data_IF_856931903694
#
_entry.id   IF_856931903694
#
_cell.length_a   1.000
_cell.length_b   1.000
_cell.length_c   1.000
_cell.angle_alpha   90.00
_cell.angle_beta   90.00
_cell.angle_gamma   90.00
#
_symmetry.space_group_name_H-M   'P 1'
#
loop_
_entity.id
_entity.type
_entity.pdbx_description
1 polymer ?
#
# COMPACT_ATOMS: atom_id res chain seq x y z
N UNK A 1 -6.40 -22.05 8.12
CA UNK A 1 -6.88 -21.12 9.00
C UNK A 1 -7.94 -20.73 8.45
N UNK A 2 -9.36 -20.14 9.55
CA UNK A 2 -10.71 -19.94 8.60
C UNK A 2 -10.77 -18.47 9.41
N UNK A 3 -10.81 -17.26 8.92
CA UNK A 3 -11.61 -16.08 9.03
C UNK A 3 -12.72 -16.23 9.32
N UNK A 4 -13.41 -15.45 10.49
CA UNK A 4 -14.36 -15.49 10.65
C UNK A 4 -15.44 -14.13 9.98
N UNK A 5 -14.42 -12.97 10.38
CA UNK A 5 -14.28 -12.10 10.31
C UNK A 5 -13.40 -10.97 10.21
N UNK A 6 -13.15 -9.85 8.99
CA UNK A 6 -12.66 -8.68 9.13
C UNK A 6 -13.15 -7.04 8.86
N UNK A 7 -11.83 -6.63 9.85
CA UNK A 7 -12.68 -4.92 9.32
C UNK A 7 -11.45 -4.49 8.70
N UNK A 8 -12.04 -3.58 7.66
CA UNK A 8 -11.46 -2.59 7.09
C UNK A 8 -11.24 -1.53 7.28
N UNK A 9 -10.44 -0.66 7.26
CA UNK A 9 -11.05 1.12 7.15
C UNK A 9 -9.89 1.27 5.86
N UNK A 10 -10.59 2.27 5.47
CA UNK A 10 -9.87 3.12 4.03
C UNK A 10 -10.14 4.67 4.46
N UNK A 11 -9.01 5.25 4.64
CA UNK A 11 -8.27 6.41 4.38
C UNK A 11 -8.52 7.00 3.03
N UNK A 12 -9.24 7.73 2.62
CA UNK A 12 -9.26 8.85 1.19
C UNK A 12 -9.38 10.01 1.01
N UNK A 13 -8.31 10.85 0.76
CA UNK A 13 -8.23 12.53 0.49
C UNK A 13 -8.99 12.32 -0.68
N UNK A 14 -9.98 13.01 -0.92
CA UNK A 14 -11.50 13.15 -1.89
C UNK A 14 -10.71 14.51 -2.44
N UNK A 15 -11.45 15.53 -1.73
CA UNK A 15 -11.56 16.74 -2.35
C UNK A 15 -10.76 17.25 -1.31
N UNK A 16 -9.64 17.52 -0.87
CA UNK A 16 -8.78 18.26 -0.21
C UNK A 16 -7.37 18.89 -1.45
N UNK A 17 -7.72 20.06 -1.42
CA UNK A 17 -7.12 20.93 -2.64
C UNK A 17 -5.78 21.22 -2.13
N UNK A 18 -5.30 21.41 -0.95
CA UNK A 18 -4.16 21.62 -0.14
C UNK A 18 -3.81 20.76 0.93
N UNK A 19 -2.39 20.76 1.28
CA UNK A 19 -2.20 20.02 2.50
C UNK A 19 -0.99 20.75 3.12
N UNK A 20 -1.06 20.61 4.70
CA UNK A 20 0.41 21.15 5.04
C UNK A 20 1.24 21.05 4.72
N UNK A 21 2.66 22.11 4.54
CA UNK A 21 3.90 21.76 3.80
C UNK A 21 4.65 20.96 4.61
N UNK A 22 4.65 20.49 5.80
CA UNK A 22 5.40 19.06 6.71
C UNK A 22 5.04 18.09 5.93
N UNK A 23 4.19 17.57 5.94
CA UNK A 23 3.48 16.32 4.59
C UNK A 23 4.55 15.94 4.09
N UNK A 24 5.30 14.85 3.89
CA UNK A 24 6.36 14.51 2.85
C UNK A 24 5.82 14.07 1.39
N UNK A 25 4.53 13.59 0.87
CA UNK A 25 3.69 13.52 -0.22
C UNK A 25 2.32 13.13 -0.02
N UNK A 26 1.42 14.07 0.24
CA UNK A 26 0.22 13.86 0.12
C UNK A 26 -0.26 13.96 -1.32
N UNK A 27 -1.61 13.57 -1.43
CA UNK A 27 -2.21 13.92 -2.35
C UNK A 27 -3.83 13.83 -2.81
N UNK A 28 -4.85 14.27 -3.40
CA UNK A 28 -6.21 14.22 -3.32
C UNK A 28 -6.34 13.79 -4.51
N UNK A 29 -7.40 12.96 -5.28
CA UNK A 29 -8.86 12.81 -5.98
C UNK A 29 -8.61 13.97 -6.80
N UNK A 30 -9.15 15.30 -5.90
CA UNK A 30 -9.33 16.45 -6.49
C UNK A 30 -7.73 16.60 -7.15
N UNK A 31 -6.99 17.05 -6.70
CA UNK A 31 -5.67 17.43 -7.30
C UNK A 31 -5.09 16.54 -8.79
N UNK A 32 -5.68 14.95 -8.63
CA UNK A 32 -5.17 14.27 -9.69
C UNK A 32 -6.46 14.56 -10.97
N UNK A 33 -7.89 14.36 -10.71
CA UNK A 33 -8.91 14.86 -12.11
C UNK A 33 -8.88 16.33 -12.09
N UNK A 34 -8.68 17.28 -11.57
CA UNK A 34 -8.50 18.28 -11.38
C UNK A 34 -10.17 19.05 -11.12
N UNK A 35 -10.93 18.52 -10.01
CA UNK A 35 -12.42 19.11 -10.33
C UNK A 35 -13.13 18.28 -8.77
N UNK A 36 -13.51 19.24 -8.05
CA UNK A 36 -14.60 18.44 -6.90
C UNK A 36 -15.49 17.08 -7.53
N UNK A 37 -15.22 16.15 -6.42
CA UNK A 37 -15.81 14.71 -6.82
C UNK A 37 -16.92 14.75 -5.55
N UNK A 38 -18.46 14.05 -5.65
CA UNK A 38 -19.29 13.64 -5.14
C UNK A 38 -19.08 12.28 -3.99
N UNK A 39 -18.77 12.75 -2.73
CA UNK A 39 -18.46 11.80 -1.95
C UNK A 39 -19.21 11.07 -1.25
N UNK A 40 -20.55 11.01 -2.02
CA UNK A 40 -21.85 10.05 -1.92
C UNK A 40 -21.10 8.70 -3.29
N UNK A 41 -21.30 9.52 -4.05
CA UNK A 41 -20.29 8.25 -5.47
C UNK A 41 -19.57 7.63 -5.21
N UNK A 42 -18.27 8.09 -5.29
CA UNK A 42 -16.88 7.75 -4.55
C UNK A 42 -16.83 6.36 -3.23
N UNK A 43 -17.85 7.01 -2.34
CA UNK A 43 -18.18 5.90 -1.18
C UNK A 43 -18.91 4.94 -1.69
N UNK A 44 -19.88 5.49 -2.91
CA UNK A 44 -20.40 3.80 -3.48
C UNK A 44 -19.82 2.93 -4.12
N UNK A 45 -18.76 3.32 -5.16
CA UNK A 45 -18.19 2.72 -5.84
C UNK A 45 -17.00 2.40 -5.23
N UNK A 46 -16.52 2.48 -4.03
CA UNK A 46 -15.53 2.32 -3.25
C UNK A 46 -15.99 0.82 -2.36
N UNK A 47 -17.54 1.06 -1.50
CA UNK A 47 -18.03 -0.22 -1.33
C UNK A 47 -18.55 -1.59 -2.58
N UNK A 48 -18.97 -1.03 -3.70
CA UNK A 48 -19.11 -1.86 -4.73
C UNK A 48 -18.05 -2.86 -5.28
N UNK A 49 -16.50 -1.82 -5.35
CA UNK A 49 -15.06 -2.38 -5.59
C UNK A 49 -15.17 -3.54 -4.80
N UNK A 50 -15.01 -3.06 -3.17
CA UNK A 50 -14.80 -4.07 -2.37
C UNK A 50 -15.69 -5.27 -1.84
N UNK A 51 -17.01 -5.13 -2.08
CA UNK A 51 -17.93 -6.38 -2.42
C UNK A 51 -17.85 -7.12 -3.18
N UNK A 52 -16.94 -6.73 -4.70
CA UNK A 52 -16.73 -7.73 -5.76
C UNK A 52 -15.21 -8.63 -5.68
N UNK A 53 -14.56 -7.18 -4.85
CA UNK A 53 -13.52 -8.10 -4.21
C UNK A 53 -13.49 -9.29 -3.05
N UNK A 54 -14.36 -9.22 -2.29
CA UNK A 54 -15.03 -10.26 -1.17
C UNK A 54 -15.23 -11.32 -1.56
N UNK A 55 -16.35 -10.80 -2.64
CA UNK A 55 -17.22 -12.02 -3.45
C UNK A 55 -16.13 -12.91 -3.67
N UNK A 56 -14.90 -12.41 -4.83
CA UNK A 56 -14.17 -13.41 -5.37
C UNK A 56 -13.63 -13.98 -4.66
N UNK A 57 -12.84 -13.35 -3.82
CA UNK A 57 -12.15 -14.13 -2.65
C UNK A 57 -12.79 -15.01 -2.12
N UNK A 58 -14.00 -14.95 -1.69
CA UNK A 58 -14.64 -16.39 -0.97
C UNK A 58 -15.23 -17.07 -1.76
N UNK A 59 -15.08 -17.36 -3.46
CA UNK A 59 -15.76 -18.06 -4.64
C UNK A 59 -14.38 -18.70 -4.54
N UNK A 60 -13.41 -18.10 -4.92
CA UNK A 60 -12.15 -19.07 -5.58
C UNK A 60 -11.13 -18.79 -4.89
N UNK A 61 -11.31 -19.56 -3.59
CA UNK A 61 -10.26 -19.45 -2.42
C UNK A 61 -9.00 -20.19 -3.37
N UNK A 62 -9.03 -20.83 -4.70
CA UNK A 62 -7.29 -21.17 -5.26
C UNK A 62 -6.71 -20.43 -5.90
N UNK A 63 -7.11 -19.28 -6.12
CA UNK A 63 -6.75 -17.97 -6.89
C UNK A 63 -6.22 -17.10 -5.91
N UNK A 64 -5.91 -17.24 -4.41
CA UNK A 64 -4.62 -15.76 -3.90
C UNK A 64 -3.82 -15.85 -4.42
N UNK A 65 -3.19 -16.75 -4.99
CA UNK A 65 -1.97 -16.19 -5.78
C UNK A 65 -2.32 -15.16 -7.20
N UNK A 66 -3.08 -15.39 -7.49
CA UNK A 66 -3.67 -14.32 -8.47
C UNK A 66 -3.48 -12.75 -7.89
N UNK A 67 -4.40 -12.75 -6.63
CA UNK A 67 -4.76 -11.52 -5.49
C UNK A 67 -3.16 -10.86 -5.21
N UNK A 68 -2.67 -12.08 -5.08
CA UNK A 68 -0.79 -11.66 -4.52
C UNK A 68 -0.15 -10.80 -5.63
N UNK A 69 -0.13 -11.45 -7.14
CA UNK A 69 0.55 -10.95 -7.91
C UNK A 69 0.19 -9.71 -7.95
N UNK A 70 -1.63 -9.46 -8.68
CA UNK A 70 -2.07 -8.15 -8.67
C UNK A 70 -1.49 -7.02 -7.86
N UNK A 71 -1.29 -7.14 -6.35
CA UNK A 71 -0.95 -6.55 -5.02
C UNK A 71 0.94 -6.49 -5.45
N UNK A 72 1.56 -7.27 -5.84
CA UNK A 72 2.87 -7.12 -6.54
C UNK A 72 3.08 -6.02 -7.61
N UNK A 73 2.41 -6.61 -8.89
CA UNK A 73 1.88 -5.41 -9.77
C UNK A 73 2.05 -4.06 -9.35
N UNK A 74 1.06 -3.98 -8.69
CA UNK A 74 0.90 -2.25 -7.83
C UNK A 74 1.65 -1.75 -6.84
N UNK A 75 2.59 -2.95 -6.37
CA UNK A 75 3.03 -2.58 -5.20
C UNK A 75 4.28 -1.18 -5.09
N UNK A 76 4.69 0.18 -4.78
CA UNK A 76 4.68 1.04 -4.55
C UNK A 76 6.66 0.88 -4.52
N UNK A 77 7.21 1.44 -5.48
CA UNK A 77 8.88 0.99 -5.55
C UNK A 77 9.02 -0.26 -5.71
N UNK A 78 8.32 -1.10 -6.06
CA UNK A 78 8.80 -2.39 -6.56
C UNK A 78 9.71 -2.65 -7.42
N UNK A 79 10.63 -3.51 -7.17
CA UNK A 79 12.23 -3.65 -7.91
C UNK A 79 12.56 -2.28 -8.15
N UNK A 80 12.29 -1.07 -7.57
CA UNK A 80 13.25 -0.03 -7.85
C UNK A 80 14.20 0.46 -6.63
N UNK A 81 15.15 0.70 -6.95
CA UNK A 81 16.48 1.08 -6.04
C UNK A 81 15.88 2.74 -4.91
N UNK A 82 15.92 2.31 -4.12
CA UNK A 82 15.37 3.32 -3.01
C UNK A 82 16.40 3.42 -1.38
N UNK A 83 16.00 4.72 -1.18
CA UNK A 83 16.85 5.00 0.38
C UNK A 83 15.39 4.62 1.59
N UNK A 84 15.89 4.06 2.43
CA UNK A 84 14.80 3.72 3.53
C UNK A 84 15.45 4.21 5.03
N UNK A 85 14.65 4.22 5.50
CA UNK A 85 15.22 3.89 6.71
C UNK A 85 14.90 3.67 8.44
N UNK A 86 15.40 2.81 8.59
CA UNK A 86 15.05 1.70 10.24
C UNK A 86 14.25 2.54 11.01
N UNK A 87 13.06 2.59 11.46
CA UNK A 87 12.32 3.23 12.35
C UNK A 87 12.82 2.90 13.74
N UNK A 88 13.42 2.32 13.81
CA UNK A 88 13.73 1.79 15.25
C UNK A 88 15.48 2.71 15.75
N UNK A 89 16.24 2.78 14.86
CA UNK A 89 17.42 2.71 14.98
C UNK A 89 17.56 4.40 13.79
N UNK A 90 16.99 4.79 13.27
CA UNK A 90 17.15 6.10 12.41
C UNK A 90 18.24 5.77 11.29
N UNK A 91 18.67 4.00 11.09
CA UNK A 91 19.62 4.00 10.34
C UNK A 91 18.89 3.67 9.46
N UNK A 92 20.03 4.92 8.20
CA UNK A 92 19.52 5.44 6.38
C UNK A 92 20.18 3.67 5.84
N UNK A 93 19.34 3.29 5.14
CA UNK A 93 19.97 2.13 4.21
C UNK A 93 19.35 1.98 2.30
N UNK A 94 20.26 1.75 1.31
CA UNK A 94 19.92 1.68 0.11
C UNK A 94 19.15 0.01 0.04
N UNK A 95 17.81 -0.08 -0.83
CA UNK A 95 17.58 -1.39 -0.62
C UNK A 95 16.22 -1.68 -1.89
N UNK A 96 16.26 -2.89 -2.13
CA UNK A 96 15.21 -2.85 -3.49
C UNK A 96 14.07 -3.78 -2.66
N UNK A 97 12.98 -3.32 -3.17
CA UNK A 97 11.70 -4.26 -2.54
C UNK A 97 11.57 -5.27 -3.60
N UNK A 98 11.14 -6.51 -2.94
CA UNK A 98 11.38 -7.59 -3.96
C UNK A 98 9.87 -8.09 -3.55
N UNK A 99 9.39 -8.86 -2.52
CA UNK A 99 8.09 -9.27 -2.42
C UNK A 99 7.40 -8.82 -1.47
N UNK A 100 6.01 -9.13 -0.84
CA UNK A 100 5.63 -9.45 0.35
C UNK A 100 4.85 -10.54 0.96
N UNK A 101 5.74 -11.32 1.90
CA UNK A 101 5.39 -12.71 2.16
C UNK A 101 3.61 -13.20 2.60
N UNK A 102 2.92 -13.95 2.89
CA UNK A 102 1.39 -14.04 2.65
C UNK A 102 1.86 -13.37 4.31
N UNK A 103 2.13 -13.74 4.92
CA UNK A 103 2.24 -13.13 6.76
C UNK A 103 2.25 -11.50 6.82
N UNK A 104 2.69 -10.85 5.26
CA UNK A 104 3.04 -9.39 5.19
C UNK A 104 4.27 -8.66 5.49
N UNK A 105 4.89 -9.93 5.58
CA UNK A 105 6.55 -9.26 6.08
C UNK A 105 7.16 -8.42 4.54
N UNK A 106 7.75 -7.73 4.42
CA UNK A 106 8.23 -7.39 3.39
C UNK A 106 9.72 -7.70 3.02
N UNK A 107 9.20 -7.92 1.67
CA UNK A 107 11.13 -8.41 1.84
C UNK A 107 11.79 -7.55 0.83
N UNK A 108 12.97 -7.52 1.17
CA UNK A 108 14.18 -6.24 0.51
C UNK A 108 15.14 -7.07 0.19
N UNK A 109 16.35 -6.71 -0.95
CA UNK A 109 17.05 -6.62 -1.41
C UNK A 109 18.36 -5.66 -0.75
N UNK A 110 18.81 -5.87 0.20
CA UNK A 110 19.98 -4.89 0.53
C UNK A 110 20.99 -5.62 0.70
N UNK A 111 22.49 -4.44 0.91
CA UNK A 111 23.93 -4.89 0.98
C UNK A 111 24.59 -6.04 1.06
N UNK A 112 24.11 -6.63 2.03
CA UNK A 112 24.00 -8.04 3.19
C UNK A 112 23.03 -9.07 2.77
N UNK A 113 22.27 -9.04 1.40
CA UNK A 113 21.36 -9.94 0.79
C UNK A 113 20.09 -9.64 1.25
N UNK A 114 19.21 -10.90 1.32
CA UNK A 114 17.53 -10.80 1.79
C UNK A 114 17.54 -10.27 2.87
N UNK A 115 16.51 -9.37 3.62
CA UNK A 115 15.73 -9.29 4.59
C UNK A 115 14.80 -8.90 4.94
N UNK A 116 13.52 -9.59 5.58
CA UNK A 116 12.58 -9.41 5.99
C UNK A 116 12.09 -8.46 7.11
N UNK A 117 10.98 -7.01 6.66
CA UNK A 117 11.06 -6.03 7.53
C UNK A 117 9.14 -6.36 7.66
N UNK A 118 9.24 -6.20 9.11
CA UNK A 118 7.67 -5.98 9.11
C UNK A 118 7.00 -4.43 9.29
N UNK A 119 5.87 -4.71 9.41
CA UNK A 119 4.91 -3.45 9.07
C UNK A 119 5.72 -2.09 9.77
N UNK A 120 5.69 -1.44 9.19
CA UNK A 120 6.57 0.16 10.37
C UNK A 120 7.95 -0.03 10.84
N UNK A 121 8.58 -0.98 10.67
CA UNK A 121 9.78 -1.21 10.85
C UNK A 121 11.05 -0.93 9.58
N UNK A 122 10.43 -0.03 8.80
CA UNK A 122 10.69 0.58 7.78
C UNK A 122 10.04 1.84 7.21
N UNK A 123 10.71 3.20 7.27
CA UNK A 123 9.89 4.07 6.41
C UNK A 123 10.60 4.27 4.90
N UNK A 124 10.18 4.94 3.83
CA UNK A 124 10.72 5.65 2.93
C UNK A 124 11.10 6.63 2.95
N UNK A 125 12.68 6.85 2.67
CA UNK A 125 13.41 7.98 2.56
C UNK A 125 13.16 9.19 0.94
N UNK A 126 11.93 10.29 1.31
CA UNK A 126 11.67 10.56 -0.06
C UNK A 126 12.70 11.78 -0.23
N UNK A 127 13.89 11.85 -0.88
CA UNK A 127 14.61 13.29 -1.44
C UNK A 127 13.68 14.04 -2.00
N UNK A 128 13.55 14.98 -1.08
CA UNK A 128 12.65 16.43 -1.76
C UNK A 128 13.41 17.38 -2.42
#
# INVERSE_FOLDING_TARGET
MRINYSIIGVGLNVNERAFPSDLPNPISLYQIVGKELDLSLVRSLLYQLMEQRLGEIATLAPTLNMYHLDYLERLYKRDEQGTFRNAQTGREFVGIIRDVQPNGLLVMMVEDGLKHFAFKEIEYVHNL
#
